data_IF_503676577488
#
_entry.id   IF_503676577488
#
_cell.length_a   1.000
_cell.length_b   1.000
_cell.length_c   1.000
_cell.angle_alpha   90.00
_cell.angle_beta   90.00
_cell.angle_gamma   90.00
#
_symmetry.space_group_name_H-M   'P 1'
#
loop_
_entity.id
_entity.type
_entity.pdbx_description
1 polymer ?
#
# COMPACT_ATOMS: atom_id res chain seq x y z
N UNK A 1 24.80 27.40 10.34
CA UNK A 1 23.94 26.43 9.75
C UNK A 1 23.68 24.69 10.25
N UNK A 2 24.37 24.66 10.95
CA UNK A 2 24.02 23.13 11.51
C UNK A 2 22.99 22.76 12.55
N UNK A 3 22.44 24.00 13.44
CA UNK A 3 21.02 23.96 13.89
C UNK A 3 20.22 23.41 13.06
N UNK A 4 19.59 24.02 11.81
CA UNK A 4 18.43 23.77 10.82
C UNK A 4 18.47 22.03 11.11
N UNK A 5 19.26 21.83 9.86
CA UNK A 5 19.27 20.29 9.51
C UNK A 5 18.65 19.45 11.07
N UNK A 6 19.55 19.53 11.95
CA UNK A 6 19.28 18.90 13.27
C UNK A 6 17.65 18.92 13.64
N UNK A 7 17.47 20.34 13.41
CA UNK A 7 15.87 20.44 14.26
C UNK A 7 14.94 19.26 12.96
N UNK A 8 15.16 19.89 12.01
CA UNK A 8 14.34 19.34 10.73
C UNK A 8 13.77 17.66 10.89
N UNK A 9 15.39 17.45 10.92
CA UNK A 9 15.69 16.15 11.53
C UNK A 9 15.25 15.33 12.52
N UNK A 10 15.10 16.18 13.49
CA UNK A 10 14.51 15.73 15.16
C UNK A 10 13.12 15.78 15.06
N UNK A 11 12.25 17.07 13.74
CA UNK A 11 10.84 16.72 13.49
C UNK A 11 11.01 15.72 12.16
N UNK A 12 11.37 15.41 11.57
CA UNK A 12 11.27 14.28 11.14
C UNK A 12 11.18 12.75 11.76
N UNK A 13 12.24 12.84 12.23
CA UNK A 13 12.54 11.35 13.29
C UNK A 13 11.32 11.55 14.32
N UNK A 14 10.24 12.49 15.08
CA UNK A 14 9.22 12.77 15.43
C UNK A 14 7.86 11.81 14.95
N UNK A 15 7.92 12.45 13.72
CA UNK A 15 6.92 12.27 12.52
C UNK A 15 6.46 10.65 12.47
N UNK A 16 7.94 10.52 11.58
CA UNK A 16 8.19 9.28 10.94
C UNK A 16 8.47 8.11 12.23
N UNK A 17 8.64 8.09 13.44
CA UNK A 17 9.14 7.22 14.39
C UNK A 17 7.72 7.05 15.06
N UNK A 18 6.54 7.85 15.07
CA UNK A 18 5.24 7.45 15.50
C UNK A 18 5.00 6.49 14.62
N UNK A 19 5.21 6.66 12.93
CA UNK A 19 4.64 5.51 11.97
C UNK A 19 4.85 4.27 11.98
N UNK A 20 6.28 3.79 12.32
CA UNK A 20 6.86 3.31 12.29
C UNK A 20 7.15 1.71 12.28
N UNK A 21 6.42 1.33 13.23
CA UNK A 21 5.90 -0.07 13.84
C UNK A 21 4.59 0.15 14.65
N UNK A 22 4.16 0.82 15.35
CA UNK A 22 2.43 0.87 15.38
C UNK A 22 1.80 1.04 14.29
N UNK A 23 1.58 2.17 13.57
CA UNK A 23 1.05 2.35 12.56
C UNK A 23 0.72 1.40 11.43
N UNK A 24 1.41 0.35 10.90
CA UNK A 24 1.09 -0.75 9.91
C UNK A 24 0.44 -2.06 10.78
N UNK A 25 0.87 -2.40 12.37
CA UNK A 25 -0.07 -3.07 12.85
C UNK A 25 -1.50 -2.80 13.39
N UNK A 26 -1.87 -1.78 13.53
CA UNK A 26 -2.90 -0.84 13.66
C UNK A 26 -3.65 -0.56 12.68
N UNK A 27 -3.07 -0.41 11.49
CA UNK A 27 -4.11 -0.03 10.36
C UNK A 27 -4.15 -1.62 9.85
N UNK A 28 -3.33 -2.58 9.76
CA UNK A 28 -3.72 -3.75 9.36
C UNK A 28 -4.64 -4.19 10.20
N UNK A 29 -4.45 -4.03 11.85
CA UNK A 29 -5.93 -4.38 12.72
C UNK A 29 -7.04 -3.40 12.14
N UNK A 30 -7.11 -2.05 11.89
CA UNK A 30 -8.48 -1.34 11.73
C UNK A 30 -8.33 -2.17 10.49
N UNK A 31 -8.10 -2.25 9.29
CA UNK A 31 -8.37 -3.01 8.22
C UNK A 31 -8.85 -4.25 8.05
N UNK A 32 -8.31 -5.19 9.29
CA UNK A 32 -8.87 -6.47 9.83
C UNK A 32 -10.87 -6.32 10.32
N UNK A 33 -10.20 -5.44 11.76
CA UNK A 33 -11.17 -5.02 12.21
C UNK A 33 -12.53 -4.24 11.11
N UNK A 34 -12.69 -3.22 10.11
CA UNK A 34 -13.12 -2.51 9.29
C UNK A 34 -13.84 -3.74 8.05
N UNK A 35 -12.98 -5.15 7.87
CA UNK A 35 -13.13 -5.59 7.22
C UNK A 35 -14.11 -6.88 7.72
N UNK A 36 -14.07 -6.72 9.31
CA UNK A 36 -14.84 -7.73 9.76
C UNK A 36 -16.18 -7.03 10.74
N UNK A 37 -16.22 -5.73 10.46
CA UNK A 37 -17.42 -4.87 10.72
C UNK A 37 -18.54 -4.50 9.84
N UNK A 38 -18.38 -4.79 8.36
CA UNK A 38 -19.05 -4.85 7.38
C UNK A 38 -20.19 -5.71 7.89
N UNK A 39 -21.19 -4.65 8.16
CA UNK A 39 -22.85 -4.64 8.81
C UNK A 39 -23.07 -6.05 7.58
N UNK A 40 -23.56 -6.72 7.49
CA UNK A 40 -24.68 -8.01 6.95
C UNK A 40 -25.89 -7.49 6.76
N UNK A 41 -26.66 -6.34 6.40
CA UNK A 41 -27.72 -5.87 6.43
C UNK A 41 -27.58 -5.90 4.64
N UNK A 42 -28.71 -7.76 5.00
CA UNK A 42 -29.75 -8.62 4.36
C UNK A 42 -30.80 -8.16 4.35
N UNK A 43 -30.94 -7.13 3.38
CA UNK A 43 -32.61 -6.85 3.23
C UNK A 43 -32.80 -7.84 1.55
N UNK A 44 -33.83 -8.53 1.66
CA UNK A 44 -34.27 -8.95 0.76
C UNK A 44 -35.49 -8.60 0.30
N UNK A 45 -35.67 -7.37 -0.79
CA UNK A 45 -37.02 -7.04 -1.34
C UNK A 45 -37.07 -7.29 -2.84
N UNK A 46 -37.84 -8.08 -3.33
CA UNK A 46 -37.95 -8.77 -4.76
C UNK A 46 -38.35 -7.49 -5.43
N UNK A 47 -37.19 -6.63 -5.97
CA UNK A 47 -36.77 -5.97 -6.98
C UNK A 47 -35.90 -6.42 -7.50
N UNK A 48 -35.64 -6.03 -9.16
CA UNK A 48 -34.60 -6.54 -9.59
C UNK A 48 -33.48 -5.80 -9.25
N UNK A 49 -32.50 -6.99 -8.67
CA UNK A 49 -31.35 -6.73 -7.90
C UNK A 49 -30.58 -5.41 -8.83
N UNK A 50 -30.27 -4.31 -8.41
CA UNK A 50 -29.52 -3.46 -8.67
C UNK A 50 -28.54 -3.99 -9.01
N UNK A 51 -27.12 -4.11 -9.41
CA UNK A 51 -26.04 -4.48 -9.24
C UNK A 51 -25.38 -3.42 -7.98
N UNK A 52 -25.06 -3.85 -6.83
CA UNK A 52 -24.61 -2.66 -5.81
C UNK A 52 -23.28 -2.28 -6.40
N UNK A 53 -22.86 -2.64 -7.35
CA UNK A 53 -21.67 -1.56 -8.35
C UNK A 53 -22.19 -1.73 -9.62
N UNK A 54 -22.68 0.02 -9.62
CA UNK A 54 -23.28 0.68 -10.49
C UNK A 54 -22.27 0.71 -11.90
N UNK A 55 -23.06 -0.44 -13.04
CA UNK A 55 -22.59 -0.23 -14.57
C UNK A 55 -21.28 -1.50 -14.30
N UNK A 56 -21.61 -2.47 -13.66
CA UNK A 56 -20.48 -3.52 -13.76
C UNK A 56 -21.17 -4.95 -13.90
N UNK A 57 -21.28 -5.65 -15.72
CA UNK A 57 -22.25 -6.26 -16.01
C UNK A 57 -21.52 -7.28 -16.44
N UNK A 58 -20.12 -7.47 -15.93
CA UNK A 58 -19.24 -8.55 -16.33
C UNK A 58 -17.78 -8.51 -15.43
N UNK A 59 -17.77 -9.92 -14.63
CA UNK A 59 -16.58 -10.00 -13.92
C UNK A 59 -15.26 -9.32 -13.91
N UNK A 60 -14.94 -9.59 -15.39
CA UNK A 60 -13.85 -8.60 -15.90
C UNK A 60 -14.06 -7.59 -14.99
N UNK A 61 -14.80 -6.48 -15.19
CA UNK A 61 -15.02 -4.76 -14.81
C UNK A 61 -15.31 -4.89 -13.24
N UNK A 62 -15.61 -6.17 -12.81
CA UNK A 62 -15.53 -5.87 -11.36
C UNK A 62 -13.73 -5.98 -10.74
N UNK A 63 -13.25 -7.16 -11.55
CA UNK A 63 -12.07 -7.22 -11.38
C UNK A 63 -11.13 -5.80 -11.36
N UNK A 64 -11.18 -5.40 -12.30
CA UNK A 64 -10.22 -3.63 -12.89
C UNK A 64 -10.88 -2.87 -11.91
N UNK A 65 -11.56 -2.66 -11.21
CA UNK A 65 -12.72 -1.73 -10.49
C UNK A 65 -11.26 -2.18 -8.69
N UNK A 66 -11.18 -3.42 -8.39
CA UNK A 66 -10.85 -4.06 -7.25
C UNK A 66 -9.36 -3.87 -7.52
N UNK A 67 -8.60 -3.68 -8.26
CA UNK A 67 -6.59 -3.68 -8.83
C UNK A 67 -6.60 -2.19 -8.64
N UNK A 68 -7.60 -1.59 -9.87
CA UNK A 68 -7.61 0.30 -9.34
C UNK A 68 -7.22 0.60 -7.93
N UNK A 69 -8.30 0.19 -7.03
CA UNK A 69 -8.36 0.89 -5.48
C UNK A 69 -6.97 0.19 -4.98
N UNK A 70 -6.68 -0.78 -5.37
CA UNK A 70 -5.17 -1.52 -4.56
C UNK A 70 -3.87 -0.89 -5.05
N UNK A 71 -3.84 -0.34 -6.13
CA UNK A 71 -2.96 0.10 -6.15
C UNK A 71 -3.21 1.62 -6.36
N UNK A 72 -3.79 2.06 -6.40
CA UNK A 72 -3.67 3.71 -5.54
C UNK A 72 -3.39 3.83 -4.01
N UNK A 73 -3.68 2.43 -3.34
CA UNK A 73 -3.44 2.73 -2.18
C UNK A 73 -2.18 1.87 -1.89
N UNK A 74 -1.58 1.15 -2.65
CA UNK A 74 -0.63 0.70 -2.78
C UNK A 74 0.69 1.67 -3.11
N UNK A 75 0.67 2.61 -3.86
CA UNK A 75 1.07 3.41 -4.61
C UNK A 75 1.74 4.91 -3.02
N UNK A 76 1.31 5.01 -2.53
CA UNK A 76 0.92 5.90 -1.48
C UNK A 76 1.94 5.39 -0.64
N UNK A 77 1.76 3.82 0.04
CA UNK A 77 2.24 3.13 0.95
C UNK A 77 3.54 3.24 0.49
N UNK A 78 4.45 2.81 -0.62
CA UNK A 78 5.43 2.49 -1.25
C UNK A 78 6.54 3.75 -1.10
N UNK A 79 5.40 4.83 -1.37
CA UNK A 79 6.02 6.33 -1.94
C UNK A 79 7.24 6.63 -0.02
N UNK A 80 5.88 6.56 0.95
CA UNK A 80 6.58 6.64 2.68
C UNK A 80 7.28 5.77 2.87
N UNK A 81 7.69 4.25 2.46
CA UNK A 81 8.87 3.54 2.88
C UNK A 81 9.92 3.60 1.80
N UNK A 82 9.78 4.00 0.89
CA UNK A 82 11.19 4.66 0.14
C UNK A 82 11.57 5.91 0.71
N UNK A 83 10.60 6.82 1.58
CA UNK A 83 11.45 7.88 2.03
C UNK A 83 12.33 7.20 3.43
N UNK A 84 11.08 6.62 4.29
CA UNK A 84 12.09 5.80 5.41
C UNK A 84 13.09 4.76 5.03
N UNK A 85 13.27 4.52 4.08
CA UNK A 85 14.51 3.45 4.13
C UNK A 85 15.92 4.20 3.29
N UNK A 86 15.20 5.43 2.62
CA UNK A 86 16.44 6.72 2.24
C UNK A 86 16.91 6.97 3.67
N UNK A 87 16.41 7.53 4.93
CA UNK A 87 16.28 7.83 5.84
C UNK A 87 17.35 7.15 6.55
N UNK A 88 17.36 5.94 6.91
CA UNK A 88 18.00 4.73 7.08
C UNK A 88 19.37 5.09 6.65
N UNK A 89 19.40 4.92 5.54
CA UNK A 89 20.66 4.81 4.91
C UNK A 89 21.69 6.42 5.47
N UNK A 90 21.09 7.35 5.52
CA UNK A 90 21.81 8.46 5.94
C UNK A 90 21.81 8.65 7.40
N UNK A 91 21.35 7.89 8.36
CA UNK A 91 21.50 7.48 9.92
C UNK A 91 22.24 6.79 10.27
N UNK A 92 23.01 5.35 9.55
CA UNK A 92 23.67 4.52 9.38
C UNK A 92 24.93 5.08 9.52
N UNK A 93 25.17 6.18 8.92
CA UNK A 93 26.76 6.63 9.05
C UNK A 93 28.27 5.98 8.75
N UNK A 94 28.16 4.64 8.12
CA UNK A 94 28.60 3.61 8.73
C UNK A 94 29.18 2.49 9.45
N UNK A 95 28.19 2.52 10.19
CA UNK A 95 27.47 1.17 11.14
C UNK A 95 27.16 0.19 10.72
N UNK A 96 27.63 -1.00 10.66
CA UNK A 96 27.69 -2.19 10.07
C UNK A 96 26.81 -2.68 10.46
N UNK A 97 26.10 -2.73 11.54
CA UNK A 97 24.97 -3.26 12.16
C UNK A 97 23.38 -2.31 11.56
N UNK A 98 23.85 -0.80 11.67
CA UNK A 98 22.83 -0.09 10.86
C UNK A 98 22.42 -0.46 9.48
N UNK A 99 23.63 -0.35 8.68
CA UNK A 99 23.65 -0.57 7.54
C UNK A 99 23.01 -1.74 7.00
N UNK A 100 22.75 -3.05 7.60
CA UNK A 100 22.38 -3.98 7.31
C UNK A 100 21.08 -3.93 7.38
N UNK A 101 20.47 -3.51 8.43
CA UNK A 101 19.28 -3.14 8.87
C UNK A 101 18.42 -2.04 7.57
N UNK A 102 19.46 -1.79 6.89
CA UNK A 102 19.03 -0.03 5.70
C UNK A 102 18.81 -1.57 4.58
N UNK A 103 19.88 -2.29 4.74
CA UNK A 103 19.58 -3.15 3.49
C UNK A 103 18.28 -4.09 3.37
N UNK A 104 18.21 -4.81 4.32
CA UNK A 104 17.02 -5.43 4.79
C UNK A 104 15.29 -4.56 4.42
N UNK A 105 15.71 -3.17 4.99
CA UNK A 105 14.54 -3.17 4.61
C UNK A 105 14.15 -2.35 2.80
N UNK A 106 15.40 -1.79 2.46
CA UNK A 106 15.29 -1.68 1.02
C UNK A 106 15.17 -3.00 -0.12
N UNK A 107 15.12 -4.02 0.64
CA UNK A 107 15.10 -5.55 0.09
C UNK A 107 13.50 -5.60 -0.17
N UNK A 108 12.66 -5.57 1.36
CA UNK A 108 11.22 -5.12 1.20
C UNK A 108 10.73 -4.17 0.45
N UNK A 109 11.30 -3.22 -0.19
CA UNK A 109 10.73 -1.99 -0.56
C UNK A 109 10.90 -2.93 -1.60
N UNK A 110 12.20 -3.00 -2.36
CA UNK A 110 11.96 -3.27 -3.79
C UNK A 110 10.74 -4.65 -3.78
N UNK A 111 10.81 -5.66 -3.01
CA UNK A 111 10.21 -6.53 -3.56
C UNK A 111 8.19 -5.96 -3.31
N UNK A 112 7.78 -5.10 -2.36
CA UNK A 112 6.51 -4.26 -2.29
C UNK A 112 6.15 -3.25 -4.29
N UNK A 113 7.49 -2.97 -4.39
CA UNK A 113 7.24 -2.26 -5.63
C UNK A 113 7.01 -2.74 -6.91
N UNK A 114 8.04 -4.11 -6.90
CA UNK A 114 8.00 -5.10 -7.85
C UNK A 114 6.63 -5.76 -8.17
N UNK A 115 5.96 -5.96 -6.87
CA UNK A 115 4.75 -6.08 -6.89
C UNK A 115 3.47 -5.58 -7.20
N UNK A 116 3.37 -4.27 -6.88
CA UNK A 116 2.34 -2.85 -7.34
C UNK A 116 2.99 -2.87 -9.20
N UNK A 117 3.75 -2.80 -9.60
CA UNK A 117 3.95 -2.50 -10.85
C UNK A 117 3.65 -4.14 -11.52
N UNK A 118 4.21 -5.45 -10.98
CA UNK A 118 3.83 -6.36 -11.72
C UNK A 118 2.18 -6.85 -11.63
N UNK A 119 1.72 -6.62 -10.32
CA UNK A 119 -0.14 -6.43 -10.57
C UNK A 119 -0.96 -5.99 -12.37
N UNK A 120 -0.01 -4.87 -12.16
CA UNK A 120 -0.47 -3.79 -13.10
C UNK A 120 -0.15 -4.86 -14.52
N UNK A 121 0.88 -5.03 -14.91
CA UNK A 121 0.77 -5.86 -16.07
C UNK A 121 0.42 -7.15 -16.42
N UNK A 122 0.23 -8.03 -15.13
CA UNK A 122 -0.21 -9.56 -15.06
C UNK A 122 -1.56 -9.13 -15.54
N UNK A 123 -2.76 -7.84 -14.85
CA UNK A 123 -3.51 -7.10 -15.03
C UNK A 123 -4.07 -7.32 -16.97
N UNK A 124 -3.12 -6.36 -17.34
CA UNK A 124 -3.14 -6.10 -18.76
C UNK A 124 -2.60 -7.52 -19.49
N UNK A 125 -2.07 -8.39 -19.12
CA UNK A 125 -2.17 -9.54 -20.08
C UNK A 125 -3.09 -10.06 -19.95
N UNK A 126 -3.42 -9.95 -19.06
CA UNK A 126 -4.95 -11.03 -18.91
C UNK A 126 -5.96 -10.39 -19.82
N UNK A 127 -6.35 -9.03 -19.54
CA UNK A 127 -7.17 -8.17 -20.29
C UNK A 127 -7.50 -8.65 -22.20
N UNK A 128 -5.85 -8.35 -22.25
CA UNK A 128 -5.30 -8.63 -23.53
C UNK A 128 -5.87 -10.02 -24.00
N UNK A 129 -5.76 -10.75 -23.22
CA UNK A 129 -6.03 -12.39 -24.29
C UNK A 129 -7.24 -12.33 -23.83
N UNK A 130 -8.47 -11.90 -23.23
CA UNK A 130 -9.88 -11.79 -23.50
C UNK A 130 -10.45 -10.63 -23.92
N UNK A 131 -10.21 -9.83 -24.53
CA UNK A 131 -10.31 -8.94 -25.69
C UNK A 131 -10.10 -9.49 -26.67
N UNK A 132 -9.29 -10.22 -27.27
CA UNK A 132 -8.64 -10.83 -28.34
C UNK A 132 -9.70 -12.26 -28.20
N UNK A 133 -10.67 -12.89 -27.70
CA UNK A 133 -11.15 -13.56 -28.30
C UNK A 133 -12.47 -13.06 -28.41
#
# INVERSE_FOLDING_TARGET
MKNIISLVFGKIKRVVMCENFSFVKKTWLVFYTVLLSLPSIGLADNETIPNPFKNVDTVSELLLALFEIVTEIGAVVLAVMIVYTGYLFVVAQGKDAELTKAKESLRWVLIGGALVLGAWVLAEAIGGTIDNL
#
